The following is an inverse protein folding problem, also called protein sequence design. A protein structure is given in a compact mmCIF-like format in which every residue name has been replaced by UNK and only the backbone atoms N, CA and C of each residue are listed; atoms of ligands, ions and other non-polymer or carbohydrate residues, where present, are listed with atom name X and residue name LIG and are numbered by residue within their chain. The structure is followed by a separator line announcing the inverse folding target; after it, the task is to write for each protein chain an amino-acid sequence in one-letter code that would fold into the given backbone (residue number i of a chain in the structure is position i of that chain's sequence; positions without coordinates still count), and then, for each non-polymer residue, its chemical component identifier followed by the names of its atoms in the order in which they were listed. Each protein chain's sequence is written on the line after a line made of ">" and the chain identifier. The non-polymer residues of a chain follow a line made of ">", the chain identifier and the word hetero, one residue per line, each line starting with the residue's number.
data_IF_612102032955
#
_entry.id   IF_612102032955
#
_cell.length_a   1.000
_cell.length_b   1.000
_cell.length_c   1.000
_cell.angle_alpha   90.00
_cell.angle_beta   90.00
_cell.angle_gamma   90.00
#
_symmetry.space_group_name_H-M   'P 1'
#
loop_
_entity.id
_entity.type
_entity.pdbx_description
1 polymer ?
#
# COMPACT_ATOMS: atom_id res chain seq x y z
N UNK A 1 16.36 2.06 -1.25
CA UNK A 1 15.30 0.94 0.10
C UNK A 1 14.15 1.70 0.20
N UNK A 2 14.16 2.35 1.62
CA UNK A 2 13.14 3.08 2.17
C UNK A 2 12.33 4.19 1.09
N UNK A 3 13.19 5.02 0.79
CA UNK A 3 12.63 5.78 -0.14
C UNK A 3 11.75 5.34 -1.16
N UNK A 4 12.56 4.52 -1.89
CA UNK A 4 11.63 3.71 -3.01
C UNK A 4 10.63 2.69 -3.32
N UNK A 5 10.70 1.82 -1.27
CA UNK A 5 9.31 1.49 -1.11
C UNK A 5 8.00 2.63 -1.04
N UNK A 6 8.48 3.17 -0.51
CA UNK A 6 7.74 4.69 -0.16
C UNK A 6 6.93 5.12 -1.69
N UNK A 7 7.62 5.41 -2.65
CA UNK A 7 7.42 5.61 -4.09
C UNK A 7 6.64 4.83 -4.64
N UNK A 8 7.14 3.30 -4.87
CA UNK A 8 5.59 2.21 -4.81
C UNK A 8 4.50 1.58 -4.55
N UNK A 9 4.77 2.66 -3.05
CA UNK A 9 3.06 2.49 -2.29
C UNK A 9 2.23 3.83 -2.99
N UNK A 10 2.90 5.11 -2.98
CA UNK A 10 2.43 6.11 -3.67
C UNK A 10 2.06 5.68 -4.88
N UNK A 11 2.26 5.31 -5.65
CA UNK A 11 2.24 4.62 -7.05
C UNK A 11 1.22 3.75 -7.20
N UNK A 12 0.88 3.00 -6.14
CA UNK A 12 0.20 2.13 -5.95
C UNK A 12 -0.88 2.79 -5.68
N UNK A 13 -1.03 3.07 -4.96
CA UNK A 13 -2.10 4.06 -4.22
C UNK A 13 -2.77 4.91 -5.31
N UNK A 14 -2.11 5.13 -6.19
CA UNK A 14 -2.82 5.96 -6.87
C UNK A 14 -3.34 5.18 -8.59
N UNK A 15 -2.91 4.24 -8.77
CA UNK A 15 -3.52 3.49 -9.34
C UNK A 15 -4.24 2.66 -9.48
N UNK A 16 -4.37 2.16 -8.00
CA UNK A 16 -5.58 1.33 -7.70
C UNK A 16 -7.05 2.58 -7.15
N UNK A 17 -6.58 4.01 -7.29
CA UNK A 17 -8.03 4.42 -7.27
C UNK A 17 -8.58 4.88 -7.76
N UNK A 18 -10.00 4.32 -7.68
CA UNK A 18 -11.10 4.32 -8.21
C UNK A 18 -11.39 5.98 -8.50
N UNK A 19 -11.31 6.42 -9.29
CA UNK A 19 -12.18 7.92 -9.56
C UNK A 19 -13.17 7.69 -10.30
N UNK A 20 -14.44 7.84 -9.29
CA UNK A 20 -15.39 7.92 -9.20
C UNK A 20 -16.62 9.43 -10.32
N UNK A 21 -16.67 9.23 -11.42
CA UNK A 21 -16.85 10.39 -12.10
C UNK A 21 -18.57 10.28 -12.66
N UNK A 22 -19.40 10.92 -11.72
CA UNK A 22 -20.51 10.73 -12.21
C UNK A 22 -22.21 10.61 -11.36
N UNK A 23 -22.59 12.03 -11.06
CA UNK A 23 -24.00 11.99 -10.77
C UNK A 23 -24.93 11.22 -10.29
N UNK A 24 -24.85 10.00 -9.51
CA UNK A 24 -26.50 8.95 -9.15
C UNK A 24 -25.19 8.82 -7.88
N UNK A 25 -25.77 9.18 -6.83
CA UNK A 25 -25.12 8.69 -5.59
C UNK A 25 -25.82 7.37 -5.35
N UNK A 26 -25.96 6.16 -4.93
CA UNK A 26 -26.32 4.91 -3.72
C UNK A 26 -25.49 5.59 -2.74
N UNK A 27 -26.18 6.02 -1.18
CA UNK A 27 -25.38 6.62 -0.01
C UNK A 27 -24.03 5.64 -0.03
N UNK A 28 -23.51 6.90 0.71
CA UNK A 28 -21.96 6.35 1.60
C UNK A 28 -22.40 4.97 2.12
N UNK A 29 -21.12 4.57 2.08
CA UNK A 29 -21.32 2.51 2.84
C UNK A 29 -20.54 3.62 4.34
N UNK A 30 -21.15 3.05 5.01
CA UNK A 30 -21.51 3.41 6.76
C UNK A 30 -19.80 4.25 6.94
N UNK A 31 -19.29 5.16 7.46
CA UNK A 31 -18.39 5.92 8.30
C UNK A 31 -17.53 4.14 8.79
N UNK A 32 -16.74 3.99 8.19
CA UNK A 32 -15.74 3.00 9.10
C UNK A 32 -14.89 4.25 9.57
N UNK A 33 -14.39 3.80 11.10
CA UNK A 33 -14.23 4.90 12.27
C UNK A 33 -12.65 5.15 11.27
N UNK A 34 -12.70 6.73 10.78
CA UNK A 34 -11.83 7.18 10.17
C UNK A 34 -10.64 7.02 10.74
N UNK A 35 -9.65 6.27 10.37
CA UNK A 35 -8.13 5.96 10.89
C UNK A 35 -7.67 7.78 10.45
N UNK A 36 -6.92 7.92 10.88
CA UNK A 36 -6.67 9.90 11.00
C UNK A 36 -5.61 9.70 9.76
N UNK A 37 -6.20 10.29 8.82
CA UNK A 37 -5.62 10.03 7.66
C UNK A 37 -4.92 11.73 7.76
N UNK A 38 -3.81 11.70 8.67
CA UNK A 38 -2.47 12.93 8.76
C UNK A 38 -2.15 13.29 7.23
N UNK A 39 -2.90 13.93 6.38
CA UNK A 39 -3.02 14.79 5.43
C UNK A 39 -3.43 16.08 5.51
N UNK A 40 -2.70 17.24 6.32
CA UNK A 40 -3.13 18.22 6.05
C UNK A 40 -1.43 19.08 6.22
N UNK A 41 -1.18 19.35 4.99
CA UNK A 41 -0.61 20.65 4.42
C UNK A 41 0.83 20.84 5.40
N UNK A 42 2.02 20.39 4.51
CA UNK A 42 3.22 20.58 4.88
C UNK A 42 3.89 22.03 3.99
N UNK A 43 3.76 23.34 3.89
CA UNK A 43 5.24 23.70 2.88
C UNK A 43 6.05 23.90 4.21
N UNK A 44 6.63 22.84 3.86
CA UNK A 44 8.40 22.65 4.46
C UNK A 44 9.33 22.87 3.39
N UNK A 45 10.27 22.73 3.90
CA UNK A 45 11.84 22.29 2.66
C UNK A 45 11.63 21.80 2.17
N UNK A 46 12.17 21.31 1.05
CA UNK A 46 12.52 20.47 0.54
C UNK A 46 12.36 19.08 0.64
N UNK A 47 13.86 19.05 1.99
CA UNK A 47 14.00 17.73 2.58
C UNK A 47 13.08 17.30 3.25
N UNK A 48 12.50 18.05 4.04
CA UNK A 48 11.24 17.59 5.27
C UNK A 48 10.13 17.36 4.57
N UNK A 49 9.57 18.34 3.66
CA UNK A 49 9.17 17.27 2.38
C UNK A 49 8.95 15.70 2.50
N UNK A 50 10.41 15.74 1.75
CA UNK A 50 10.58 14.22 2.06
C UNK A 50 10.44 13.30 2.71
N UNK A 51 10.82 13.35 3.85
CA UNK A 51 10.99 12.65 4.84
C UNK A 51 9.42 12.33 5.72
N UNK A 52 8.70 13.60 5.64
CA UNK A 52 7.27 13.57 5.83
C UNK A 52 6.26 12.26 4.62
N UNK A 53 6.73 12.50 3.61
CA UNK A 53 6.08 11.94 2.82
C UNK A 53 6.70 10.45 3.29
N UNK A 54 8.07 10.19 2.69
CA UNK A 54 8.19 8.38 3.20
C UNK A 54 7.68 8.12 4.22
N UNK A 55 7.71 9.02 5.40
CA UNK A 55 7.05 8.22 6.95
C UNK A 55 5.81 7.80 6.86
N UNK A 56 4.63 8.59 5.78
CA UNK A 56 3.32 8.18 5.32
C UNK A 56 2.84 6.73 4.86
N UNK A 57 4.08 6.92 3.89
CA UNK A 57 4.04 5.17 3.04
C UNK A 57 4.51 3.96 4.14
N UNK A 58 5.35 4.04 5.38
CA UNK A 58 5.87 3.12 6.08
C UNK A 58 4.58 2.54 6.89
N UNK A 59 4.69 0.92 6.71
CA UNK A 59 4.12 0.46 8.24
C UNK A 59 4.42 0.19 8.77
N UNK A 60 3.24 0.79 10.22
CA UNK A 60 3.61 0.41 11.35
C UNK A 60 3.76 -0.65 12.32
N UNK A 61 2.72 -1.61 11.45
CA UNK A 61 2.27 -2.90 11.81
C UNK A 61 2.55 -3.75 10.54
N UNK A 62 3.07 -5.57 10.43
CA UNK A 62 3.00 -5.91 9.83
C UNK A 62 1.90 -5.93 8.66
N UNK A 63 2.82 -5.76 6.98
CA UNK A 63 1.50 -5.64 5.97
C UNK A 63 1.79 -5.81 4.86
N UNK A 64 0.61 -6.73 4.04
CA UNK A 64 0.87 -7.39 2.97
C UNK A 64 0.73 -6.45 1.76
N UNK A 65 1.12 -6.06 0.56
CA UNK A 65 1.02 -5.56 -0.32
C UNK A 65 1.35 -6.37 -1.98
N UNK A 66 0.28 -6.26 -2.30
CA UNK A 66 0.41 -6.51 -3.82
C UNK A 66 1.46 -6.35 -5.08
N UNK A 67 2.22 -7.16 -5.61
CA UNK A 67 3.25 -6.47 -6.38
C UNK A 67 2.66 -6.29 -7.76
N UNK A 68 2.47 -5.17 -8.36
CA UNK A 68 2.26 -4.90 -9.56
C UNK A 68 3.30 -4.25 -10.47
N UNK A 69 3.78 -5.03 -11.43
CA UNK A 69 4.96 -4.85 -12.52
C UNK A 69 3.70 -4.21 -13.32
N UNK A 70 2.80 -4.20 -13.74
CA UNK A 70 2.38 -4.13 -14.65
C UNK A 70 0.62 -3.26 -14.64
N UNK A 71 0.48 -1.71 -15.02
CA UNK A 71 -0.87 -1.21 -14.34
C UNK A 71 -1.65 -2.45 -15.18
N UNK A 72 -1.91 -3.01 -16.08
CA UNK A 72 -2.75 -3.71 -16.52
C UNK A 72 -3.44 -4.49 -15.81
N UNK A 73 -2.68 -5.52 -14.66
CA UNK A 73 -3.44 -6.51 -14.02
C UNK A 73 -4.14 -5.92 -13.07
N UNK A 74 -4.44 -4.24 -12.94
CA UNK A 74 -5.25 -3.99 -11.89
C UNK A 74 -6.80 -3.57 -12.25
N UNK A 75 -7.70 -4.01 -11.10
CA UNK A 75 -9.35 -4.18 -11.75
C UNK A 75 -9.13 -2.70 -10.84
N UNK A 76 -9.05 -1.28 -11.64
CA UNK A 76 -9.37 -0.06 -12.06
C UNK A 76 -10.58 0.34 -13.19
N UNK A 77 -11.89 0.13 -12.98
CA UNK A 77 -12.60 0.67 -13.82
C UNK A 77 -12.40 2.01 -14.57
N UNK A 78 -11.55 2.85 -14.02
CA UNK A 78 -11.07 4.21 -14.28
C UNK A 78 -10.64 4.62 -14.93
N UNK A 79 -9.10 3.86 -14.37
CA UNK A 79 -8.22 3.91 -15.41
C UNK A 79 -8.83 3.33 -16.84
N UNK A 80 -8.88 4.23 -17.98
CA UNK A 80 -9.22 3.56 -19.37
C UNK A 80 -8.97 2.46 -20.00
N UNK A 81 -9.14 1.15 -20.07
CA UNK A 81 -8.52 0.10 -20.64
C UNK A 81 -8.01 0.56 -22.04
N UNK A 82 -7.42 1.35 -22.75
CA UNK A 82 -7.02 1.37 -23.84
C UNK A 82 -5.27 2.15 -24.21
N UNK A 83 -4.70 2.44 -22.70
CA UNK A 83 -3.45 2.99 -22.92
C UNK A 83 -2.62 2.46 -22.01
N UNK A 84 -2.34 1.00 -22.32
CA UNK A 84 -0.67 0.43 -22.10
C UNK A 84 0.22 1.47 -22.09
N UNK A 85 0.03 2.37 -23.47
CA UNK A 85 1.31 3.42 -23.73
C UNK A 85 1.28 4.72 -22.99
N UNK A 86 0.47 5.04 -22.27
CA UNK A 86 1.04 6.02 -20.55
C UNK A 86 1.68 5.45 -19.59
N UNK A 87 1.24 4.02 -19.33
CA UNK A 87 2.16 4.24 -18.07
C UNK A 87 3.10 3.27 -18.25
N UNK A 88 3.06 2.01 -19.39
CA UNK A 88 4.46 1.06 -19.37
C UNK A 88 4.56 0.31 -17.63
N UNK A 89 5.77 -0.26 -17.97
CA UNK A 89 5.88 -1.18 -16.65
C UNK A 89 6.23 -0.11 -15.59
N UNK A 90 6.11 -1.10 -14.65
CA UNK A 90 6.02 0.00 -13.50
C UNK A 90 7.40 -0.23 -13.07
N UNK A 91 8.21 0.13 -13.19
CA UNK A 91 9.72 0.20 -12.53
C UNK A 91 10.52 1.29 -11.53
N UNK A 92 10.32 0.95 -10.45
CA UNK A 92 10.31 -0.23 -9.60
C UNK A 92 8.63 -0.58 -9.57
N UNK A 93 8.08 -2.11 -8.87
CA UNK A 93 6.96 -2.66 -9.47
C UNK A 93 6.15 -1.50 -8.68
N UNK A 94 4.59 -1.20 -8.89
CA UNK A 94 3.74 -0.50 -7.72
C UNK A 94 3.61 -1.07 -6.41
N UNK A 95 3.28 -0.85 -5.85
CA UNK A 95 2.77 -1.92 -4.20
C UNK A 95 1.13 -1.14 -3.84
N UNK A 96 0.34 -1.93 -4.03
CA UNK A 96 -0.97 -1.59 -3.45
C UNK A 96 -0.84 -2.54 -2.11
N UNK A 97 -1.86 -1.59 -1.09
CA UNK A 97 -1.73 -2.29 0.13
C UNK A 97 -3.12 -2.96 0.32
N UNK A 98 -2.62 -4.78 0.74
CA UNK A 98 -3.93 -5.50 0.98
C UNK A 98 -4.76 -5.12 1.89
N UNK A 99 -6.02 -5.32 1.96
CA UNK A 99 -7.14 -5.54 3.04
C UNK A 99 -6.66 -6.90 4.21
N UNK A 100 -5.79 -6.63 5.18
CA UNK A 100 -5.71 -7.55 6.51
C UNK A 100 -6.98 -7.81 7.09
N UNK A 101 -7.24 -8.89 7.11
CA UNK A 101 -8.76 -9.72 7.97
C UNK A 101 -7.96 -10.21 9.02
N UNK A 102 -6.72 -10.59 9.14
CA UNK A 102 -5.67 -11.04 9.99
C UNK A 102 -4.69 -11.03 10.21
N UNK A 103 -3.93 -10.48 11.45
CA UNK A 103 -2.17 -10.65 11.35
C UNK A 103 -2.10 -10.68 13.21
N UNK A 104 -0.91 -11.90 12.64
CA UNK A 104 -0.74 -12.58 14.51
C UNK A 104 1.17 -12.44 14.00
N UNK A 105 2.06 -11.74 15.01
CA UNK A 105 3.67 -11.92 14.54
C UNK A 105 3.97 -12.44 16.20
N UNK A 106 4.23 -13.35 16.27
CA UNK A 106 5.36 -13.58 17.55
C UNK A 106 7.02 -13.76 16.97
N UNK A 107 7.64 -13.30 18.44
CA UNK A 107 9.01 -12.62 18.33
C UNK A 107 9.65 -13.69 19.26
N UNK A 108 10.79 -14.53 18.91
CA UNK A 108 11.02 -15.13 19.93
C UNK A 108 12.84 -14.75 19.58
N UNK A 109 13.66 -14.43 21.32
CA UNK A 109 14.67 -13.87 21.06
C UNK A 109 15.80 -14.56 21.97
N UNK A 110 16.80 -14.52 21.46
CA UNK A 110 17.69 -15.57 21.74
C UNK A 110 18.99 -14.66 21.72
N UNK A 111 19.96 -13.91 22.84
CA UNK A 111 21.09 -13.35 23.29
C UNK A 111 20.72 -11.86 21.78
N UNK A 112 21.33 -12.08 20.74
CA UNK A 112 21.33 -10.90 19.57
C UNK A 112 20.60 -11.56 18.18
N UNK A 113 19.89 -12.74 18.21
CA UNK A 113 19.20 -13.01 17.37
C UNK A 113 17.62 -13.08 17.19
N UNK A 114 16.73 -12.70 16.62
CA UNK A 114 15.67 -12.52 17.08
C UNK A 114 14.75 -13.17 15.54
N UNK A 115 14.30 -14.38 16.41
CA UNK A 115 13.61 -14.92 15.35
C UNK A 115 11.52 -14.38 15.13
N UNK A 116 11.77 -14.10 14.21
CA UNK A 116 9.94 -13.50 14.00
C UNK A 116 9.51 -14.41 13.37
N UNK A 117 8.21 -14.42 13.57
CA UNK A 117 6.88 -15.57 12.37
C UNK A 117 5.93 -14.62 12.38
N UNK A 118 5.65 -14.77 11.15
CA UNK A 118 4.51 -13.81 10.97
C UNK A 118 3.30 -14.35 9.91
N UNK A 119 2.11 -14.40 10.96
CA UNK A 119 0.93 -15.72 10.00
C UNK A 119 -0.03 -14.05 9.80
N UNK A 120 -0.71 -14.33 8.93
CA UNK A 120 -1.86 -13.51 8.41
C UNK A 120 -2.98 -13.77 7.62
N UNK A 121 -4.10 -13.11 7.18
CA UNK A 121 -4.78 -13.17 6.34
C UNK A 121 -5.44 -12.18 5.30
N UNK A 122 -5.28 -12.05 4.33
CA UNK A 122 -5.21 -10.98 3.69
C UNK A 122 -6.11 -11.11 2.06
N UNK A 123 -6.70 -10.16 1.62
CA UNK A 123 -7.48 -10.34 0.55
C UNK A 123 -6.90 -9.35 -0.62
N UNK A 124 -6.73 -9.90 -2.07
CA UNK A 124 -6.33 -9.78 -3.31
C UNK A 124 -7.43 -8.81 -3.69
N UNK A 125 -7.95 -7.84 -3.64
CA UNK A 125 -8.96 -7.20 -4.18
C UNK A 125 -8.96 -5.95 -4.89
N UNK A 126 -7.15 -5.72 -5.33
CA UNK A 126 -6.85 -4.81 -6.84
C UNK A 126 -6.45 -5.57 -8.10
N UNK A 127 -6.11 -6.90 -7.99
CA UNK A 127 -6.03 -7.36 -9.18
C UNK A 127 -7.37 -8.18 -10.06
N UNK A 128 -6.96 -8.20 -11.08
CA UNK A 128 -8.41 -8.58 -12.13
C UNK A 128 -8.39 -9.84 -12.37
N UNK A 129 -9.46 -10.45 -11.82
CA UNK A 129 -9.83 -12.00 -11.70
C UNK A 129 -9.77 -12.57 -13.41
N UNK A 130 -8.51 -13.54 -12.16
CA UNK A 130 -8.04 -14.38 -13.71
C UNK A 130 -6.61 -14.14 -13.89
N UNK A 131 -5.84 -13.01 -13.08
CA UNK A 131 -4.34 -12.80 -13.09
C UNK A 131 -3.95 -13.10 -12.10
N UNK A 132 -2.59 -12.95 -12.26
CA UNK A 132 -1.77 -13.62 -10.49
C UNK A 132 -1.12 -12.67 -10.31
N UNK A 133 -0.56 -12.10 -9.13
CA UNK A 133 0.41 -11.35 -8.58
C UNK A 133 0.99 -11.64 -7.27
N UNK A 134 2.70 -11.16 -7.25
CA UNK A 134 3.39 -11.37 -6.05
C UNK A 134 3.00 -10.72 -4.87
N UNK A 135 2.96 -11.11 -3.73
CA UNK A 135 2.59 -10.19 -2.48
C UNK A 135 3.92 -10.20 -2.15
N UNK A 136 3.95 -8.73 -1.31
CA UNK A 136 5.32 -8.68 -0.57
C UNK A 136 5.07 -8.16 1.13
N UNK A 137 5.40 -8.69 1.79
CA UNK A 137 5.17 -8.49 3.37
C UNK A 137 6.29 -8.01 3.44
N UNK A 138 5.91 -6.38 4.54
CA UNK A 138 6.71 -5.50 4.88
C UNK A 138 6.63 -5.59 6.51
N UNK A 139 7.77 -5.96 7.11
CA UNK A 139 7.83 -6.20 8.37
C UNK A 139 8.63 -5.01 8.98
N UNK A 140 7.91 -3.84 9.98
CA UNK A 140 8.60 -2.89 10.57
C UNK A 140 9.20 -3.51 11.54
N UNK A 141 10.61 -2.74 11.30
CA UNK A 141 11.65 -3.37 12.92
C UNK A 141 12.36 -1.94 13.35
N UNK A 142 12.55 -2.28 14.66
CA UNK A 142 12.73 -0.74 15.15
C UNK A 142 11.80 -0.26 15.88
N UNK A 143 11.64 1.05 16.48
CA UNK A 143 10.42 2.14 17.25
C UNK A 143 9.49 2.28 16.85
N UNK A 144 9.12 2.21 15.50
CA UNK A 144 8.29 2.26 14.66
C UNK A 144 6.96 0.67 15.40
N UNK A 145 7.64 -0.26 15.68
CA UNK A 145 6.79 -1.09 16.03
C UNK A 145 6.65 -1.56 17.49
N UNK A 146 6.16 -0.04 17.82
CA UNK A 146 5.97 -0.19 19.54
C UNK A 146 4.56 1.06 19.45
N UNK A 147 3.63 1.12 19.08
CA UNK A 147 2.30 1.17 20.03
C UNK A 147 1.44 0.34 20.07
#
# INVERSE_FOLDING_TARGET
>A
MAMEFANSVSYGLKLSKRIYYGKDMPAPPVEVPSMTRSASSVSGSEKEVVVVETALYMPAAPMVYAVVPDPEVVDNPDIPSYQPYVYGRCVPPALIPLNMHGVAMEIESVLDTAFVAVSGTWRVHCVMAGQRCDCRIAVPMGEQAIY
#
